data_IF_754741959277
#
_entry.id   IF_754741959277
#
_cell.length_a   1.000
_cell.length_b   1.000
_cell.length_c   1.000
_cell.angle_alpha   90.00
_cell.angle_beta   90.00
_cell.angle_gamma   90.00
#
_symmetry.space_group_name_H-M   'P 1'
#
loop_
_entity.id
_entity.type
_entity.pdbx_description
1 polymer ?
#
# COMPACT_ATOMS: atom_id res chain seq x y z
N UNK A 1 -22.36 13.13 -37.55
CA UNK A 1 -22.80 12.23 -36.26
C UNK A 1 -23.06 13.10 -35.03
N UNK A 2 -24.62 13.34 -34.77
CA UNK A 2 -24.71 14.46 -34.19
C UNK A 2 -24.79 14.01 -32.46
N UNK A 3 -23.74 15.01 -31.42
CA UNK A 3 -23.39 14.56 -30.13
C UNK A 3 -23.81 15.35 -29.51
N UNK A 4 -24.91 14.30 -28.83
CA UNK A 4 -26.00 15.20 -27.83
C UNK A 4 -25.77 15.00 -26.52
N UNK A 5 -25.69 15.62 -25.51
CA UNK A 5 -25.40 15.57 -23.92
C UNK A 5 -25.34 14.36 -22.91
N UNK A 6 -26.31 14.24 -23.53
CA UNK A 6 -27.02 12.39 -23.44
C UNK A 6 -26.40 11.57 -23.45
N UNK A 7 -25.84 11.29 -24.64
CA UNK A 7 -24.69 10.62 -25.20
C UNK A 7 -23.45 10.89 -24.51
N UNK A 8 -22.89 11.81 -24.11
CA UNK A 8 -21.62 12.05 -23.43
C UNK A 8 -21.97 11.82 -22.49
N UNK A 9 -23.13 12.29 -21.06
CA UNK A 9 -22.94 11.75 -20.06
C UNK A 9 -23.17 10.01 -19.74
N UNK A 10 -23.66 9.41 -20.58
CA UNK A 10 -23.94 8.03 -20.85
C UNK A 10 -22.29 7.25 -20.88
N UNK A 11 -21.90 7.99 -21.79
CA UNK A 11 -19.99 7.61 -22.33
C UNK A 11 -18.89 7.91 -21.18
N UNK A 12 -18.95 8.89 -20.29
CA UNK A 12 -18.80 9.33 -19.11
C UNK A 12 -18.60 8.57 -17.75
N UNK A 13 -20.02 8.30 -17.83
CA UNK A 13 -20.33 7.91 -16.43
C UNK A 13 -19.92 6.41 -16.45
N UNK A 14 -19.87 5.44 -17.61
CA UNK A 14 -19.36 4.08 -18.16
C UNK A 14 -17.82 4.26 -18.05
N UNK A 15 -17.38 4.69 -18.49
CA UNK A 15 -16.16 4.71 -18.82
C UNK A 15 -15.26 5.28 -17.03
N UNK A 16 -15.83 5.65 -16.21
CA UNK A 16 -15.34 6.32 -14.66
C UNK A 16 -15.57 4.89 -13.99
N UNK A 17 -16.73 3.75 -14.26
CA UNK A 17 -17.18 2.66 -13.35
C UNK A 17 -15.83 1.66 -13.82
N UNK A 18 -15.44 1.84 -14.94
CA UNK A 18 -14.67 0.91 -15.51
C UNK A 18 -13.03 1.47 -14.62
N UNK A 19 -12.26 2.36 -15.05
CA UNK A 19 -11.22 2.53 -14.26
C UNK A 19 -11.26 2.69 -12.98
N UNK A 20 -12.50 2.81 -12.07
CA UNK A 20 -12.78 2.61 -11.08
C UNK A 20 -12.64 1.14 -10.52
N UNK A 21 -12.63 0.24 -11.01
CA UNK A 21 -12.96 -0.99 -10.96
C UNK A 21 -11.48 -1.79 -11.45
N UNK A 22 -10.86 -1.28 -12.09
CA UNK A 22 -9.41 -1.71 -12.22
C UNK A 22 -8.32 -0.70 -11.94
N UNK A 23 -9.07 -0.06 -11.06
CA UNK A 23 -7.72 0.61 -10.10
C UNK A 23 -8.40 0.40 -8.88
N UNK A 24 -9.34 -0.42 -8.43
CA UNK A 24 -9.64 -1.25 -7.13
C UNK A 24 -8.74 -2.72 -7.33
N UNK A 25 -8.98 -3.35 -8.36
CA UNK A 25 -8.39 -5.05 -8.83
C UNK A 25 -6.90 -4.18 -8.71
N UNK A 26 -6.02 -3.56 -9.24
CA UNK A 26 -4.54 -3.40 -9.33
C UNK A 26 -4.61 -3.04 -7.78
N UNK A 27 -5.01 -2.47 -6.50
CA UNK A 27 -4.64 -1.91 -5.42
C UNK A 27 -4.82 -3.41 -4.37
N UNK A 28 -6.11 -4.36 -5.08
CA UNK A 28 -6.29 -5.76 -4.20
C UNK A 28 -5.00 -6.51 -4.55
N UNK A 29 -4.88 -6.75 -5.81
CA UNK A 29 -3.31 -7.24 -6.34
C UNK A 29 -2.03 -6.74 -5.61
N UNK A 30 -1.76 -5.49 -5.43
CA UNK A 30 -0.32 -5.10 -5.08
C UNK A 30 -0.58 -5.23 -3.19
N UNK A 31 -1.83 -5.73 -2.79
CA UNK A 31 -2.31 -5.88 -1.37
C UNK A 31 -2.03 -7.26 -1.19
N UNK A 32 -2.42 -8.25 -2.17
CA UNK A 32 -1.80 -9.90 -2.27
C UNK A 32 -0.50 -9.95 -2.30
N UNK A 33 0.30 -9.38 -2.82
CA UNK A 33 1.49 -8.99 -3.30
C UNK A 33 2.17 -8.88 -1.86
N UNK A 34 1.83 -7.59 -1.32
CA UNK A 34 2.18 -7.43 0.46
C UNK A 34 2.20 -8.31 1.30
N UNK A 35 0.69 -8.75 1.10
CA UNK A 35 0.50 -10.22 2.08
C UNK A 35 1.54 -11.59 2.10
N UNK A 36 2.13 -11.65 0.92
CA UNK A 36 2.54 -12.91 0.11
C UNK A 36 4.16 -12.47 1.08
N UNK A 37 4.86 -11.54 0.70
CA UNK A 37 5.95 -11.00 1.31
C UNK A 37 5.92 -11.08 3.03
N UNK A 38 5.14 -10.29 3.43
CA UNK A 38 4.55 -10.81 4.53
C UNK A 38 4.68 -12.01 5.62
N UNK A 39 4.25 -12.89 4.85
CA UNK A 39 4.43 -14.31 5.15
C UNK A 39 5.83 -14.92 5.23
N UNK A 40 6.75 -14.94 3.59
CA UNK A 40 7.80 -14.76 3.96
C UNK A 40 8.86 -14.56 4.41
N UNK A 41 8.65 -13.15 4.77
CA UNK A 41 9.17 -12.14 5.77
C UNK A 41 9.47 -13.20 7.28
N UNK A 42 7.83 -13.32 7.26
CA UNK A 42 7.66 -13.55 8.70
C UNK A 42 8.11 -15.33 9.10
N UNK A 43 8.32 -16.14 7.75
CA UNK A 43 8.68 -17.75 7.85
C UNK A 43 10.59 -17.74 7.90
N UNK A 44 10.87 -16.34 7.62
CA UNK A 44 12.44 -16.06 7.58
C UNK A 44 13.16 -16.47 8.96
N UNK A 45 14.22 -17.77 9.27
CA UNK A 45 14.62 -17.80 10.68
C UNK A 45 15.91 -16.81 11.59
N UNK A 46 15.91 -15.94 10.20
CA UNK A 46 17.01 -14.99 10.70
C UNK A 46 16.21 -13.54 10.87
N UNK A 47 15.33 -13.23 10.63
CA UNK A 47 14.32 -12.39 11.48
C UNK A 47 14.66 -12.23 12.97
N UNK A 48 14.53 -11.36 13.29
CA UNK A 48 14.43 -10.46 14.78
C UNK A 48 12.79 -10.72 15.46
N UNK A 49 12.55 -11.46 16.02
CA UNK A 49 11.29 -11.67 17.00
C UNK A 49 11.16 -10.76 18.37
N UNK A 50 11.89 -10.03 18.44
CA UNK A 50 11.75 -8.77 19.72
C UNK A 50 11.87 -7.77 19.31
N UNK A 51 12.34 -7.19 18.41
CA UNK A 51 12.34 -5.48 17.37
C UNK A 51 11.88 -5.66 16.44
N UNK A 52 11.09 -4.06 16.87
CA UNK A 52 9.97 -3.68 15.71
C UNK A 52 10.66 -3.46 14.45
N UNK A 53 9.94 -4.29 14.03
CA UNK A 53 10.38 -4.34 11.90
C UNK A 53 9.03 -4.08 11.51
N UNK A 54 9.40 -4.00 9.74
CA UNK A 54 8.30 -3.47 8.69
C UNK A 54 7.13 -4.69 8.60
N UNK A 55 6.65 -5.04 7.82
CA UNK A 55 5.86 -5.89 7.84
C UNK A 55 6.69 -6.90 6.76
N UNK A 56 6.66 -6.38 5.56
CA UNK A 56 8.02 -6.52 4.50
C UNK A 56 8.89 -5.55 3.85
N UNK A 57 9.95 -5.82 3.15
CA UNK A 57 10.69 -4.67 2.47
C UNK A 57 11.41 -4.04 3.34
N UNK A 58 12.31 -2.61 2.28
CA UNK A 58 12.67 -1.58 3.25
C UNK A 58 12.07 -0.64 4.35
N UNK A 59 13.09 -1.03 5.76
CA UNK A 59 12.61 0.39 6.72
C UNK A 59 14.19 1.05 6.93
N UNK A 60 14.30 2.39 7.29
CA UNK A 60 15.36 2.74 8.31
C UNK A 60 14.68 3.64 8.97
N UNK A 61 14.90 5.19 9.05
CA UNK A 61 15.14 5.90 10.64
C UNK A 61 14.03 6.26 11.09
N UNK A 62 13.64 5.51 12.66
CA UNK A 62 12.80 5.77 13.45
C UNK A 62 12.15 7.45 13.24
N UNK A 63 10.74 7.70 13.22
CA UNK A 63 10.42 9.24 13.45
C UNK A 63 8.83 9.14 14.33
N UNK A 64 9.05 10.65 14.23
CA UNK A 64 8.17 11.22 15.17
C UNK A 64 7.23 10.15 16.55
N UNK A 65 8.31 9.71 17.46
CA UNK A 65 8.04 8.65 18.32
C UNK A 65 7.22 9.79 19.57
N UNK A 66 6.34 9.11 19.66
CA UNK A 66 5.33 9.99 20.31
C UNK A 66 4.30 9.03 21.29
N UNK A 67 4.29 9.43 22.51
CA UNK A 67 3.06 9.04 23.50
C UNK A 67 1.77 10.07 23.53
N UNK A 68 0.66 8.74 23.19
CA UNK A 68 -0.51 9.38 23.09
C UNK A 68 -1.65 8.68 23.13
N UNK A 69 -2.62 9.25 23.92
CA UNK A 69 -3.65 8.64 24.25
C UNK A 69 -3.91 7.35 25.06
N UNK A 70 -2.70 6.90 25.80
CA UNK A 70 -2.01 5.59 26.66
C UNK A 70 -1.19 4.67 25.73
N UNK A 71 -1.11 5.16 25.03
CA UNK A 71 -0.01 4.25 23.35
C UNK A 71 1.38 5.16 23.02
N UNK A 72 2.11 4.24 22.93
CA UNK A 72 3.71 4.85 22.34
C UNK A 72 2.98 4.79 20.65
N UNK A 73 3.39 5.47 20.02
CA UNK A 73 3.26 5.80 18.47
C UNK A 73 4.83 5.97 18.04
N UNK A 74 5.36 5.03 16.82
CA UNK A 74 6.60 4.96 16.97
C UNK A 74 6.10 4.71 14.90
N UNK A 75 6.61 6.04 14.22
CA UNK A 75 6.51 5.70 12.44
C UNK A 75 8.36 5.42 12.06
N UNK A 76 7.99 5.15 10.89
CA UNK A 76 9.67 4.89 10.53
C UNK A 76 9.51 5.25 9.37
N UNK A 77 10.87 5.15 8.60
CA UNK A 77 10.53 5.72 6.97
C UNK A 77 10.83 4.35 6.43
N UNK A 78 9.82 3.69 4.99
CA UNK A 78 9.53 2.59 4.62
C UNK A 78 9.17 2.72 2.85
N UNK A 79 9.80 1.73 2.88
CA UNK A 79 9.65 1.59 1.09
C UNK A 79 8.60 0.80 0.88
N UNK A 80 7.78 0.28 0.63
CA UNK A 80 6.97 -0.50 0.58
C UNK A 80 6.75 -1.64 -0.61
N UNK A 81 8.17 -0.84 -1.85
CA UNK A 81 7.44 -1.18 -3.12
C UNK A 81 9.04 -2.47 -3.14
N UNK A 82 10.65 -2.24 -2.66
CA UNK A 82 11.41 -2.95 -2.75
C UNK A 82 12.30 -3.41 -0.96
N UNK A 83 13.11 -4.04 -1.06
CA UNK A 83 14.53 -4.55 0.02
C UNK A 83 15.33 -3.23 -0.19
N UNK A 84 15.12 -1.98 -0.48
CA UNK A 84 16.05 -1.06 -0.87
C UNK A 84 15.96 0.17 -0.55
N UNK A 85 16.41 1.43 -0.33
CA UNK A 85 16.50 2.38 0.00
C UNK A 85 15.36 3.10 -1.61
N UNK A 86 14.53 3.67 -1.02
CA UNK A 86 13.34 4.20 -2.19
C UNK A 86 11.83 5.04 -1.59
N UNK A 87 11.45 5.51 -2.27
CA UNK A 87 9.90 5.78 -2.37
C UNK A 87 9.34 5.55 -0.82
N UNK A 88 9.81 6.30 -0.32
CA UNK A 88 9.51 7.10 1.21
C UNK A 88 8.35 7.60 1.15
#
# INVERSE_FOLDING_TARGET
>A
MSFTRRNFIMQSGLGAASILTQMRRAAAEKRGDQDALQKQSTADPQRPQYHFLPPANWMNDPNGPLFWKGSYHLFYQHNPNGAYWGDM
#
